data_IF_654356019484
#
_entry.id   IF_654356019484
#
_cell.length_a   1.000
_cell.length_b   1.000
_cell.length_c   1.000
_cell.angle_alpha   90.00
_cell.angle_beta   90.00
_cell.angle_gamma   90.00
#
_symmetry.space_group_name_H-M   'P 1'
#
loop_
_entity.id
_entity.type
_entity.pdbx_description
1 polymer ?
#
# COMPACT_ATOMS: atom_id res chain seq x y z
N UNK A 1 5.37 7.42 -9.28
CA UNK A 1 5.63 9.33 -9.00
C UNK A 1 4.61 9.82 -9.77
N UNK A 2 4.09 10.66 -9.17
CA UNK A 2 2.83 12.01 -10.92
C UNK A 2 3.15 12.93 -10.01
N UNK A 3 2.50 14.38 -10.82
CA UNK A 3 2.63 15.05 -10.30
C UNK A 3 1.19 15.88 -10.30
N UNK A 4 0.68 16.34 -9.61
CA UNK A 4 -0.21 17.45 -9.18
C UNK A 4 -0.54 19.02 -8.54
N UNK A 5 -1.14 19.85 -9.66
CA UNK A 5 -0.50 20.76 -9.30
C UNK A 5 0.52 21.51 -9.61
N UNK A 6 1.34 20.98 -9.82
CA UNK A 6 2.86 21.39 -9.57
C UNK A 6 3.64 20.22 -8.88
N UNK A 7 2.91 19.97 -7.27
CA UNK A 7 3.65 19.08 -6.25
C UNK A 7 3.73 18.05 -6.83
N UNK A 8 5.21 17.08 -6.83
CA UNK A 8 5.41 16.19 -6.83
C UNK A 8 4.81 15.26 -5.70
N UNK A 9 4.09 13.87 -6.60
CA UNK A 9 3.33 13.41 -5.23
C UNK A 9 4.16 11.65 -5.75
N UNK A 10 3.74 10.80 -4.69
CA UNK A 10 3.54 9.96 -5.07
C UNK A 10 2.35 9.06 -4.87
N UNK A 11 2.30 7.86 -6.26
CA UNK A 11 0.55 7.25 -6.42
C UNK A 11 1.00 6.13 -6.38
N UNK A 12 -0.05 5.14 -5.83
CA UNK A 12 -0.18 3.84 -6.11
C UNK A 12 -1.72 3.67 -6.18
N UNK A 13 -2.33 2.34 -7.27
CA UNK A 13 -3.43 1.83 -7.69
C UNK A 13 -3.41 0.51 -7.26
N UNK A 14 -4.29 -0.26 -6.20
CA UNK A 14 -4.46 -1.48 -6.45
C UNK A 14 -5.08 -2.23 -7.25
N UNK A 15 -4.75 -3.40 -8.19
CA UNK A 15 -5.91 -3.74 -9.41
C UNK A 15 -6.58 -4.81 -8.68
N UNK A 16 -7.66 -4.88 -8.47
CA UNK A 16 -8.98 -5.39 -7.86
C UNK A 16 -9.43 -6.73 -9.01
N UNK A 17 -8.86 -6.68 -10.21
CA UNK A 17 -8.82 -7.65 -10.62
C UNK A 17 -8.29 -8.69 -10.88
N UNK A 18 -6.69 -8.52 -10.45
CA UNK A 18 -5.42 -9.14 -9.65
C UNK A 18 -6.21 -9.77 -8.02
N UNK A 19 -6.81 -11.06 -8.31
CA UNK A 19 -6.96 -11.99 -6.83
C UNK A 19 -8.07 -10.90 -6.24
N UNK A 20 -8.87 -10.24 -6.55
CA UNK A 20 -9.59 -9.26 -5.84
C UNK A 20 -8.93 -7.94 -5.09
N UNK A 21 -7.79 -7.72 -5.57
CA UNK A 21 -6.71 -6.99 -4.85
C UNK A 21 -6.61 -7.41 -3.46
N UNK A 22 -6.76 -8.61 -3.10
CA UNK A 22 -6.62 -9.09 -1.71
C UNK A 22 -4.81 -8.91 -1.13
N UNK A 23 -4.97 -8.36 -0.15
CA UNK A 23 -4.12 -8.17 0.80
C UNK A 23 -3.14 -9.57 1.23
N UNK A 24 -2.33 -9.98 0.31
CA UNK A 24 -1.34 -10.86 0.36
C UNK A 24 0.24 -10.17 1.20
N UNK A 25 1.26 -11.47 1.04
CA UNK A 25 3.13 -11.00 1.45
C UNK A 25 3.30 -9.85 0.80
N UNK A 26 3.14 -10.14 -0.71
CA UNK A 26 3.95 -9.26 -2.08
C UNK A 26 2.73 -8.23 -1.77
N UNK A 27 1.88 -8.07 -1.82
CA UNK A 27 1.30 -6.58 -2.38
C UNK A 27 1.20 -5.81 -1.07
N UNK A 28 1.21 -6.47 0.12
CA UNK A 28 1.45 -6.32 1.80
C UNK A 28 3.10 -5.31 1.65
N UNK A 29 4.30 -5.83 1.22
CA UNK A 29 5.62 -5.68 1.29
C UNK A 29 5.46 -4.41 0.23
N UNK A 30 5.01 -4.38 -0.75
CA UNK A 30 5.19 -3.12 -1.95
C UNK A 30 4.53 -1.65 -1.48
N UNK A 31 3.41 -2.26 -0.87
CA UNK A 31 2.56 -0.90 0.14
C UNK A 31 3.66 -0.86 1.12
N UNK A 32 4.17 -1.21 1.45
CA UNK A 32 4.54 -0.96 3.17
C UNK A 32 6.20 0.32 2.52
N UNK A 33 6.69 -0.69 1.07
CA UNK A 33 7.71 0.05 0.98
C UNK A 33 7.57 1.47 0.00
N UNK A 34 6.04 1.09 -0.63
CA UNK A 34 6.08 2.56 -1.06
C UNK A 34 5.21 3.55 -0.15
N UNK A 35 5.37 3.44 0.95
CA UNK A 35 5.18 4.92 1.89
C UNK A 35 6.16 4.77 2.59
N UNK A 36 7.03 4.24 3.09
CA UNK A 36 8.57 4.21 3.36
C UNK A 36 9.48 5.00 2.24
N UNK A 37 8.92 4.81 1.02
CA UNK A 37 10.01 5.77 -0.12
C UNK A 37 8.77 6.79 0.02
N UNK A 38 7.70 7.32 0.07
CA UNK A 38 7.18 8.56 0.25
C UNK A 38 7.74 9.74 1.28
N UNK A 39 7.67 9.00 2.46
CA UNK A 39 7.92 9.49 3.60
C UNK A 39 9.53 9.63 3.87
N UNK A 40 10.50 8.70 3.64
CA UNK A 40 11.56 8.76 3.07
C UNK A 40 12.03 10.33 2.28
N UNK A 41 11.24 10.55 1.02
CA UNK A 41 11.08 11.47 0.37
C UNK A 41 10.63 12.66 0.34
N UNK A 42 10.04 12.88 1.36
CA UNK A 42 8.51 13.80 1.81
C UNK A 42 7.60 14.24 1.09
N UNK A 43 7.02 13.21 0.07
CA UNK A 43 6.14 13.53 -0.97
C UNK A 43 5.19 12.92 -0.62
N UNK A 44 4.38 13.79 -0.75
CA UNK A 44 2.36 13.17 -0.75
C UNK A 44 2.12 12.40 -0.93
N UNK A 45 1.80 10.98 -0.50
CA UNK A 45 1.32 10.21 -0.88
C UNK A 45 -0.83 10.02 -1.05
N UNK A 46 -0.26 8.96 -2.08
CA UNK A 46 -2.08 8.97 -3.10
C UNK A 46 -1.75 7.08 -3.12
N UNK A 47 -3.15 6.76 -2.20
CA UNK A 47 -3.22 5.03 -2.49
C UNK A 47 -4.63 4.99 -2.92
N UNK A 48 -4.75 4.44 -3.89
CA UNK A 48 -6.47 4.24 -4.77
C UNK A 48 -6.86 2.41 -4.15
N UNK A 49 -7.15 1.97 -3.03
CA UNK A 49 -7.94 1.29 -2.16
C UNK A 49 -8.66 0.75 -2.65
N UNK A 50 -8.37 -0.73 -3.36
CA UNK A 50 -9.26 -1.51 -3.89
C UNK A 50 -8.48 -3.01 -3.92
N UNK A 51 -9.23 -3.17 -2.73
CA UNK A 51 -9.41 -4.47 -2.37
C UNK A 51 -10.82 -5.31 -1.33
N UNK A 52 -10.72 -6.64 -1.80
CA UNK A 52 -11.22 -7.31 -0.88
C UNK A 52 -10.95 -7.95 0.42
N UNK A 53 -9.89 -7.66 1.08
CA UNK A 53 -9.39 -7.47 2.30
C UNK A 53 -8.30 -8.53 2.28
N UNK A 54 -7.90 -9.18 3.77
CA UNK A 54 -7.00 -10.12 3.84
C UNK A 54 -6.74 -11.29 2.45
N UNK A 55 -6.06 -11.79 1.77
CA UNK A 55 -5.89 -13.20 0.92
C UNK A 55 -5.84 -14.11 1.71
N UNK A 56 -6.97 -14.73 1.84
CA UNK A 56 -7.05 -15.78 2.85
C UNK A 56 -6.30 -16.88 2.35
N UNK A 57 -6.15 -17.25 1.26
CA UNK A 57 -5.40 -17.99 1.20
C UNK A 57 -3.70 -18.29 1.68
N UNK A 58 -2.86 -17.31 1.79
CA UNK A 58 -1.81 -16.82 2.61
C UNK A 58 -2.41 -16.73 4.17
N UNK A 59 -3.45 -17.24 4.84
CA UNK A 59 -3.52 -17.02 6.37
C UNK A 59 -3.57 -15.75 6.73
N UNK A 60 -3.03 -15.85 8.17
CA UNK A 60 -1.98 -14.99 9.12
C UNK A 60 -1.26 -14.10 8.56
N UNK A 61 -0.38 -14.32 7.56
CA UNK A 61 0.88 -13.87 7.21
C UNK A 61 -0.27 -12.37 6.38
N UNK A 62 -1.48 -12.40 5.89
CA UNK A 62 -1.96 -11.25 5.32
C UNK A 62 -2.44 -10.58 5.99
N UNK A 63 -2.71 -10.91 7.36
CA UNK A 63 -2.99 -10.36 8.60
C UNK A 63 -2.29 -9.08 9.05
N UNK A 64 -0.71 -10.13 9.51
CA UNK A 64 -0.12 -9.21 9.53
C UNK A 64 0.60 -8.16 8.56
N UNK A 65 0.68 -8.37 7.53
CA UNK A 65 0.82 -7.42 6.64
C UNK A 65 0.08 -6.05 6.53
N UNK A 66 -1.31 -6.33 6.92
CA UNK A 66 -2.22 -4.71 7.14
C UNK A 66 -1.98 -4.52 9.00
N UNK A 67 -1.66 -5.10 9.43
CA UNK A 67 -1.01 -4.36 11.03
C UNK A 67 0.38 -3.96 10.26
N UNK A 68 1.41 -4.30 9.22
CA UNK A 68 2.13 -3.47 8.93
C UNK A 68 2.35 -2.23 8.12
N UNK A 69 1.47 -2.32 7.72
CA UNK A 69 1.14 -1.14 6.25
C UNK A 69 0.12 -0.21 7.99
N UNK A 70 -0.46 -0.65 8.38
CA UNK A 70 -0.88 0.28 9.14
C UNK A 70 0.52 0.65 10.33
N UNK A 71 1.00 0.25 11.10
CA UNK A 71 2.25 0.91 11.50
C UNK A 71 3.02 1.76 10.66
N UNK A 72 3.38 1.44 9.48
CA UNK A 72 4.04 2.27 8.40
C UNK A 72 3.74 3.17 8.36
N UNK A 73 2.58 3.70 8.13
CA UNK A 73 1.47 5.06 8.13
C UNK A 73 0.96 6.02 9.69
N UNK A 74 1.67 5.23 10.32
CA UNK A 74 1.50 6.01 11.75
C UNK A 74 2.69 6.64 12.18
N UNK A 75 4.10 5.66 11.62
CA UNK A 75 5.14 6.71 11.84
C UNK A 75 5.34 7.42 10.58
N UNK A 76 4.25 8.19 9.85
CA UNK A 76 4.06 8.86 8.88
C UNK A 76 4.51 10.41 9.23
#
# INVERSE_FOLDING_TARGET
MGQLNSILIEIGVMDFQFMGGSMGSVVGEKITRFIEYATNNFLPLILVCASGGAHMQEGSLSLMQMAKISSTLYDY
#
